data_IF_293199539747
#
_entry.id   IF_293199539747
#
_cell.length_a   1.000
_cell.length_b   1.000
_cell.length_c   1.000
_cell.angle_alpha   90.00
_cell.angle_beta   90.00
_cell.angle_gamma   90.00
#
_symmetry.space_group_name_H-M   'P 1'
#
loop_
_entity.id
_entity.type
_entity.pdbx_description
1 polymer ?
#
# COMPACT_ATOMS: atom_id res chain seq x y z
N UNK A 1 -23.39 -17.51 9.24
CA UNK A 1 -23.40 -17.22 10.38
C UNK A 1 -22.36 -17.41 11.34
N UNK A 2 -21.89 -16.61 12.06
CA UNK A 2 -20.63 -17.48 13.14
C UNK A 2 -21.58 -17.56 14.03
N UNK A 3 -21.15 -18.30 15.14
CA UNK A 3 -21.62 -18.74 16.41
C UNK A 3 -21.33 -17.11 17.30
N UNK A 4 -22.08 -17.35 18.47
CA UNK A 4 -22.21 -16.14 19.16
C UNK A 4 -20.75 -15.47 19.94
N UNK A 5 -19.99 -16.50 19.72
CA UNK A 5 -18.39 -16.68 20.22
C UNK A 5 -17.26 -16.54 19.24
N UNK A 6 -17.92 -16.67 18.33
CA UNK A 6 -16.75 -15.95 16.83
C UNK A 6 -15.55 -16.78 16.26
N UNK A 7 -15.42 -17.96 17.67
CA UNK A 7 -14.40 -19.03 17.98
C UNK A 7 -14.32 -20.51 16.80
N UNK A 8 -15.54 -20.68 15.97
CA UNK A 8 -15.43 -21.78 15.53
C UNK A 8 -15.73 -21.70 13.79
N UNK A 9 -15.47 -22.77 13.43
CA UNK A 9 -15.74 -22.55 12.11
C UNK A 9 -16.99 -22.85 11.00
N UNK A 10 -17.30 -22.58 11.95
CA UNK A 10 -18.79 -22.03 11.55
C UNK A 10 -18.82 -20.38 10.66
N UNK A 11 -18.01 -19.91 10.67
CA UNK A 11 -17.61 -18.88 9.74
C UNK A 11 -17.33 -19.05 8.79
N UNK A 12 -15.93 -19.84 8.79
CA UNK A 12 -15.35 -19.88 7.45
C UNK A 12 -14.45 -21.87 7.77
N UNK A 13 -14.27 -22.46 6.80
CA UNK A 13 -13.43 -23.94 7.05
C UNK A 13 -12.30 -23.60 7.62
N UNK A 14 -11.59 -22.86 7.24
CA UNK A 14 -10.44 -22.54 7.71
C UNK A 14 -9.82 -21.46 8.29
N UNK A 15 -10.59 -20.92 8.74
CA UNK A 15 -10.38 -19.71 9.33
C UNK A 15 -11.64 -19.06 10.77
N UNK A 16 -11.38 -18.22 11.76
CA UNK A 16 -12.65 -18.17 12.69
C UNK A 16 -12.95 -16.31 12.24
N UNK A 17 -13.65 -15.85 12.41
CA UNK A 17 -14.46 -14.47 12.54
C UNK A 17 -13.47 -13.76 13.35
N UNK A 18 -12.74 -14.22 14.83
CA UNK A 18 -11.27 -13.33 14.74
C UNK A 18 -10.12 -13.40 14.14
N UNK A 19 -9.74 -14.49 13.55
CA UNK A 19 -8.70 -14.49 13.09
C UNK A 19 -8.91 -13.25 11.38
N UNK A 20 -10.34 -12.92 10.64
CA UNK A 20 -10.63 -12.26 9.86
C UNK A 20 -10.42 -10.83 10.62
N UNK A 21 -10.96 -11.02 11.59
CA UNK A 21 -11.84 -9.39 12.14
C UNK A 21 -10.20 -8.96 12.38
N UNK A 22 -9.39 -9.43 13.30
CA UNK A 22 -7.55 -9.27 13.26
C UNK A 22 -6.80 -8.57 11.94
N UNK A 23 -7.29 -9.59 11.06
CA UNK A 23 -6.14 -9.68 9.60
C UNK A 23 -6.92 -8.17 9.00
N UNK A 24 -8.25 -8.05 8.52
CA UNK A 24 -8.97 -6.77 8.11
C UNK A 24 -9.08 -5.61 8.86
N UNK A 25 -8.79 -5.93 10.41
CA UNK A 25 -8.28 -4.32 11.39
C UNK A 25 -6.81 -3.72 10.43
N UNK A 26 -5.71 -4.86 10.35
CA UNK A 26 -4.48 -4.30 10.36
C UNK A 26 -4.64 -3.78 8.53
N UNK A 27 -5.23 -4.24 7.65
CA UNK A 27 -5.39 -3.42 6.30
C UNK A 27 -5.76 -2.13 6.42
N UNK A 28 -6.83 -2.08 7.31
CA UNK A 28 -7.87 -0.59 8.08
C UNK A 28 -7.02 -0.05 8.10
N UNK A 29 -5.75 -0.19 9.42
CA UNK A 29 -4.97 0.58 10.04
C UNK A 29 -3.88 0.66 8.77
N UNK A 30 -3.29 -0.36 8.22
CA UNK A 30 -2.26 0.03 6.80
C UNK A 30 -3.07 1.71 5.85
N UNK A 31 -4.14 1.52 5.78
CA UNK A 31 -4.96 2.75 4.84
C UNK A 31 -4.85 3.83 5.60
N UNK A 32 -5.35 4.38 6.93
CA UNK A 32 -4.65 5.05 7.71
C UNK A 32 -2.95 5.06 8.09
N UNK A 33 -2.55 4.47 8.19
CA UNK A 33 -0.59 5.23 8.51
C UNK A 33 -0.10 5.48 6.98
N UNK A 34 -1.14 4.80 6.24
CA UNK A 34 -0.74 5.86 4.58
C UNK A 34 -0.94 7.36 4.94
N UNK A 35 -1.75 7.77 5.48
CA UNK A 35 -2.21 9.18 5.53
C UNK A 35 -1.51 9.68 6.40
N UNK A 36 -0.96 9.24 7.63
CA UNK A 36 -0.11 9.60 8.86
C UNK A 36 1.38 10.42 7.99
N UNK A 37 1.63 9.16 7.00
CA UNK A 37 3.27 9.86 6.42
C UNK A 37 3.25 10.79 5.65
N UNK A 38 1.93 11.23 4.79
CA UNK A 38 1.94 12.10 4.06
C UNK A 38 1.54 13.58 4.65
N UNK A 39 0.94 13.80 5.73
CA UNK A 39 0.38 14.80 6.67
C UNK A 39 1.40 15.46 7.80
N UNK A 40 2.48 14.31 7.82
CA UNK A 40 3.06 14.41 8.61
C UNK A 40 4.09 15.66 8.73
N UNK A 41 4.65 16.30 9.80
CA UNK A 41 5.32 17.25 10.59
C UNK A 41 5.17 18.45 10.50
N UNK A 42 3.39 18.74 10.06
CA UNK A 42 2.46 19.66 9.80
C UNK A 42 0.82 19.57 10.60
N UNK A 43 0.47 18.51 10.51
CA UNK A 43 -0.57 18.26 11.24
C UNK A 43 -0.58 18.10 12.84
N UNK A 44 -2.06 18.49 13.05
CA UNK A 44 -1.75 18.62 14.38
C UNK A 44 -2.48 17.32 14.84
N UNK A 45 -1.96 16.70 15.78
CA UNK A 45 -2.29 15.32 16.76
C UNK A 45 -3.44 14.65 16.52
N UNK A 46 -4.24 15.77 17.44
CA UNK A 46 -5.15 15.82 17.58
C UNK A 46 -6.75 15.66 16.30
N UNK A 47 -5.80 16.84 15.42
CA UNK A 47 -6.59 16.83 14.13
C UNK A 47 -6.48 15.74 13.09
N UNK A 48 -5.19 14.59 13.46
CA UNK A 48 -5.28 13.42 12.40
C UNK A 48 -5.97 12.39 13.30
N UNK A 49 -6.41 12.34 14.47
CA UNK A 49 -7.37 11.23 15.68
C UNK A 49 -8.97 11.36 14.76
N UNK A 50 -9.23 12.59 14.64
CA UNK A 50 -10.40 12.78 13.99
C UNK A 50 -10.60 12.73 13.05
N UNK A 51 -9.63 12.87 12.12
CA UNK A 51 -9.64 13.07 10.73
C UNK A 51 -9.76 10.99 10.54
N UNK A 52 -8.95 9.89 11.58
CA UNK A 52 -8.77 8.48 10.90
C UNK A 52 -10.02 7.76 11.90
N UNK A 53 -10.53 8.53 12.92
CA UNK A 53 -12.01 7.97 13.15
C UNK A 53 -13.31 7.33 11.86
N UNK A 54 -13.53 8.69 11.25
CA UNK A 54 -14.28 8.58 9.91
C UNK A 54 -13.53 7.91 8.70
N UNK A 55 -12.34 8.10 8.78
CA UNK A 55 -11.89 7.13 7.63
C UNK A 55 -11.58 5.65 7.92
N UNK A 56 -11.31 5.16 9.05
CA UNK A 56 -11.24 3.78 9.12
C UNK A 56 -13.03 2.99 10.36
N UNK A 57 -13.52 3.88 10.06
CA UNK A 57 -15.04 3.52 10.83
C UNK A 57 -16.12 3.67 9.41
N UNK A 58 -15.88 4.30 8.10
CA UNK A 58 -16.68 4.94 7.22
C UNK A 58 -16.14 4.53 6.32
N UNK A 59 -15.38 5.43 5.70
CA UNK A 59 -14.67 5.39 4.46
C UNK A 59 -14.11 4.45 3.95
N UNK A 60 -12.77 3.46 4.76
CA UNK A 60 -12.41 2.38 4.20
C UNK A 60 -13.53 1.12 4.38
N UNK A 61 -13.92 0.89 5.47
CA UNK A 61 -14.86 -0.17 5.19
C UNK A 61 -16.13 0.01 3.87
N UNK A 62 -16.78 1.12 4.01
CA UNK A 62 -17.53 1.57 2.58
C UNK A 62 -16.98 0.86 1.58
N UNK A 63 -15.32 1.22 1.20
CA UNK A 63 -14.47 1.10 -0.26
C UNK A 63 -14.55 -0.63 0.41
N UNK A 64 -14.06 -1.27 0.65
CA UNK A 64 -13.66 -2.64 1.08
C UNK A 64 -14.96 -3.55 0.96
N UNK A 65 -16.16 -2.86 1.43
CA UNK A 65 -17.35 -3.54 1.42
C UNK A 65 -17.70 -3.67 -0.41
N UNK A 66 -17.41 -2.88 -0.76
CA UNK A 66 -17.82 -2.92 -2.27
C UNK A 66 -17.29 -4.34 -2.88
N UNK A 67 -16.26 -4.98 -2.64
CA UNK A 67 -15.31 -6.11 -3.27
C UNK A 67 -15.57 -7.15 -2.49
N UNK A 68 -14.74 -6.95 -1.07
CA UNK A 68 -14.52 -8.21 -0.22
C UNK A 68 -16.06 -8.59 0.59
N UNK A 69 -17.09 -7.23 0.88
CA UNK A 69 -18.47 -7.48 1.54
C UNK A 69 -19.28 -7.85 0.14
N UNK A 70 -19.35 -8.39 -0.35
CA UNK A 70 -20.11 -9.08 -1.41
C UNK A 70 -21.20 -7.93 -1.75
N UNK A 71 -20.20 -6.83 -2.20
CA UNK A 71 -21.15 -5.80 -2.39
C UNK A 71 -21.09 -5.30 -4.56
N UNK A 72 -21.19 -4.36 -4.62
CA UNK A 72 -21.75 -3.96 -6.33
C UNK A 72 -20.28 -4.14 -7.05
N UNK A 73 -18.63 -4.04 -6.64
CA UNK A 73 -17.80 -4.37 -7.50
C UNK A 73 -17.79 -5.94 -7.67
N UNK A 74 -18.01 -6.55 -6.61
CA UNK A 74 -17.96 -7.88 -6.66
C UNK A 74 -19.22 -8.89 -7.20
N UNK A 75 -20.07 -8.15 -7.73
CA UNK A 75 -20.95 -8.99 -8.26
C UNK A 75 -21.12 -7.87 -10.00
N UNK A 76 -20.40 -7.59 -10.39
CA UNK A 76 -19.96 -7.18 -11.66
C UNK A 76 -20.50 -8.43 -12.61
N UNK A 77 -20.38 -8.11 -13.59
CA UNK A 77 -20.54 -9.14 -15.17
C UNK A 77 -19.13 -10.36 -15.30
N UNK A 78 -18.16 -8.90 -15.30
CA UNK A 78 -16.54 -9.14 -14.67
C UNK A 78 -16.28 -8.66 -13.64
N UNK A 79 -16.07 -9.53 -12.60
CA UNK A 79 -15.75 -9.53 -11.02
C UNK A 79 -14.86 -8.26 -11.12
N UNK A 80 -14.54 -7.64 -10.38
CA UNK A 80 -13.27 -6.15 -9.82
C UNK A 80 -12.58 -7.50 -9.31
N UNK A 81 -11.52 -7.15 -9.71
CA UNK A 81 -10.10 -7.99 -8.86
C UNK A 81 -9.37 -7.32 -7.95
N UNK A 82 -9.31 -7.90 -6.99
CA UNK A 82 -8.06 -6.83 -5.76
C UNK A 82 -7.83 -8.11 -4.67
N UNK A 83 -6.68 -8.49 -4.63
CA UNK A 83 -6.99 -10.21 -4.07
C UNK A 83 -6.44 -9.23 -2.49
N UNK A 84 -5.34 -8.34 -1.88
CA UNK A 84 -4.76 -8.14 -0.96
C UNK A 84 -5.34 -6.48 -0.28
N UNK A 85 -5.31 -5.71 -1.72
CA UNK A 85 -5.48 -4.51 -1.49
C UNK A 85 -4.86 -3.21 -2.30
N UNK A 86 -4.54 -3.34 -3.29
CA UNK A 86 -3.70 -2.32 -4.28
C UNK A 86 -4.61 -1.23 -4.18
N UNK A 87 -6.24 -1.65 -4.24
CA UNK A 87 -6.82 -0.63 -4.65
C UNK A 87 -7.55 -0.18 -3.10
N UNK A 88 -8.02 -1.31 -2.85
CA UNK A 88 -9.04 -0.96 -1.72
C UNK A 88 -8.00 -0.60 0.18
N UNK A 89 -7.08 -0.63 -0.30
CA UNK A 89 -5.98 -0.55 0.66
C UNK A 89 -4.82 0.62 0.40
N UNK A 90 -4.13 0.68 -0.46
CA UNK A 90 -3.74 1.48 -1.21
C UNK A 90 -4.02 2.41 -1.63
N UNK A 91 -4.78 2.57 -2.50
CA UNK A 91 -5.27 3.65 -3.62
C UNK A 91 -5.80 4.07 -2.43
N UNK A 92 -7.34 3.58 -1.78
CA UNK A 92 -7.49 4.18 -0.55
C UNK A 92 -7.02 5.08 0.18
N UNK A 93 -6.13 4.48 0.66
CA UNK A 93 -4.90 5.47 1.63
C UNK A 93 -4.71 6.47 1.45
N UNK A 94 -3.98 5.95 -0.21
CA UNK A 94 -3.50 7.51 -1.47
C UNK A 94 -4.31 8.08 -1.48
N UNK A 95 -5.19 8.36 -2.32
CA UNK A 95 -6.17 9.15 -2.06
C UNK A 95 -6.75 9.91 -0.70
N UNK A 96 -6.79 9.52 0.46
CA UNK A 96 -6.65 9.58 1.51
C UNK A 96 -5.87 10.79 1.99
N UNK A 97 -4.70 10.45 1.37
CA UNK A 97 -2.99 11.08 1.94
C UNK A 97 -3.13 12.25 0.93
N UNK A 98 -3.71 12.21 -0.20
CA UNK A 98 -4.00 13.20 -0.86
C UNK A 98 -4.86 14.77 -1.01
N UNK A 99 -5.91 14.06 -0.45
CA UNK A 99 -7.41 14.92 0.28
C UNK A 99 -6.50 15.41 1.32
N UNK A 100 -5.92 15.15 2.44
CA UNK A 100 -4.92 15.43 3.51
C UNK A 100 -3.90 16.59 3.12
N UNK A 101 -3.18 16.44 2.68
CA UNK A 101 -2.06 17.18 1.84
C UNK A 101 -2.68 18.32 0.99
N UNK A 102 -3.38 17.95 0.26
CA UNK A 102 -4.12 19.30 -0.40
C UNK A 102 -5.12 20.14 0.60
N UNK A 103 -5.32 19.94 1.62
CA UNK A 103 -6.27 20.68 2.38
C UNK A 103 -4.97 21.25 3.61
N UNK A 104 -4.37 20.45 4.12
CA UNK A 104 -3.43 21.12 5.21
C UNK A 104 -2.49 22.25 4.32
N UNK A 105 -2.23 21.82 2.86
CA UNK A 105 -1.12 22.88 2.00
C UNK A 105 0.43 21.96 2.45
N UNK A 106 1.23 22.68 1.93
CA UNK A 106 2.49 22.33 1.43
C UNK A 106 3.41 22.69 2.74
N UNK A 107 4.72 21.97 3.46
CA UNK A 107 5.70 21.68 4.61
C UNK A 107 5.65 23.84 4.22
N UNK A 108 6.33 24.33 5.56
CA UNK A 108 6.90 25.14 5.18
C UNK A 108 8.52 25.61 4.57
N UNK A 109 8.34 26.24 3.67
CA UNK A 109 9.84 26.41 3.02
C UNK A 109 9.87 25.54 2.01
N UNK A 110 8.98 24.56 1.38
CA UNK A 110 8.79 23.33 0.47
C UNK A 110 9.01 24.23 -0.41
N UNK A 111 8.23 25.21 -0.80
CA UNK A 111 8.15 25.89 -2.19
C UNK A 111 8.14 27.25 -1.59
N UNK A 112 9.46 27.67 -2.62
CA UNK A 112 10.21 29.61 -2.26
C UNK A 112 9.31 30.25 -3.35
N UNK A 113 9.58 31.60 -2.79
CA UNK A 113 8.46 32.72 -3.70
C UNK A 113 8.88 32.69 -5.03
N UNK A 114 9.79 32.57 -5.68
CA UNK A 114 10.11 32.44 -6.79
C UNK A 114 9.60 31.38 -7.38
N UNK A 115 9.25 30.57 -6.79
CA UNK A 115 8.42 29.46 -7.88
C UNK A 115 9.51 27.77 -7.70
N UNK A 116 10.86 28.26 -6.74
CA UNK A 116 11.65 27.11 -6.73
C UNK A 116 11.14 26.09 -5.48
N UNK A 117 11.62 24.64 -5.74
CA UNK A 117 11.59 23.23 -4.83
C UNK A 117 12.49 23.60 -4.01
N UNK A 118 12.25 23.68 -3.10
CA UNK A 118 13.64 23.11 -1.99
C UNK A 118 13.28 22.18 -1.41
N UNK A 119 13.99 20.99 -1.58
CA UNK A 119 13.89 19.24 -1.35
C UNK A 119 13.97 19.79 0.45
N UNK A 120 12.93 18.96 0.85
CA UNK A 120 13.35 18.69 2.81
C UNK A 120 13.55 17.12 2.90
N UNK A 121 14.75 16.99 3.13
CA UNK A 121 15.68 15.81 2.92
C UNK A 121 15.73 14.88 4.31
N UNK A 122 15.07 13.26 3.80
CA UNK A 122 14.84 12.52 5.10
C UNK A 122 16.09 12.66 6.48
N UNK A 123 15.73 12.81 7.69
CA UNK A 123 16.82 12.99 8.82
C UNK A 123 17.60 11.59 9.34
N UNK A 124 17.01 10.89 8.39
CA UNK A 124 17.92 9.07 8.48
C UNK A 124 17.55 8.43 7.39
N UNK A 125 18.41 7.97 6.42
CA UNK A 125 18.13 7.23 5.63
C UNK A 125 18.07 5.85 5.67
N UNK A 126 19.58 5.13 6.75
CA UNK A 126 19.64 4.57 6.83
C UNK A 126 18.00 3.51 8.05
N UNK A 127 17.60 4.75 9.05
CA UNK A 127 16.14 4.40 9.22
C UNK A 127 14.88 4.00 8.54
N UNK A 128 15.12 4.59 7.48
CA UNK A 128 14.43 4.89 6.25
C UNK A 128 14.33 3.09 5.32
N UNK A 129 16.05 2.56 5.38
CA UNK A 129 15.93 1.71 5.05
C UNK A 129 15.50 0.69 5.32
N UNK A 130 15.67 0.32 6.89
CA UNK A 130 14.92 -0.23 7.62
C UNK A 130 13.91 -0.21 7.83
N UNK A 131 12.83 0.25 7.70
CA UNK A 131 11.52 0.90 7.81
C UNK A 131 10.93 -0.29 6.32
N UNK A 132 11.91 0.43 5.19
CA UNK A 132 11.02 -0.50 3.82
C UNK A 132 11.38 -2.26 4.29
N UNK A 133 12.76 -2.19 4.64
CA UNK A 133 12.59 -3.84 4.43
C UNK A 133 11.45 -4.62 5.83
N UNK A 134 11.38 -3.48 6.67
CA UNK A 134 10.28 -4.38 7.82
C UNK A 134 9.08 -4.03 6.98
N UNK A 135 8.56 -3.06 6.15
CA UNK A 135 7.54 -3.41 5.52
C UNK A 135 7.28 -4.40 4.56
N UNK A 136 8.57 -4.61 3.99
CA UNK A 136 8.70 -5.78 2.76
C UNK A 136 8.33 -7.21 3.72
N UNK A 137 9.34 -7.04 4.82
CA UNK A 137 9.00 -8.70 5.72
C UNK A 137 7.61 -8.24 6.55
N UNK A 138 6.78 -7.66 6.55
CA UNK A 138 4.95 -7.94 6.80
C UNK A 138 4.61 -7.75 5.64
N UNK A 139 4.63 -7.34 4.26
CA UNK A 139 4.03 -7.62 3.30
C UNK A 139 4.20 -9.32 2.82
N UNK A 140 4.71 -10.12 3.42
CA UNK A 140 4.23 -11.34 3.24
C UNK A 140 3.40 -12.13 4.03
N UNK A 141 3.14 -11.71 5.07
CA UNK A 141 1.66 -11.80 6.02
C UNK A 141 1.03 -10.83 5.39
N UNK A 142 1.05 -9.84 4.52
CA UNK A 142 -0.19 -9.40 3.99
C UNK A 142 -0.99 -9.99 2.48
N UNK A 143 0.08 -10.14 1.89
CA UNK A 143 0.12 -11.07 0.60
C UNK A 143 -0.34 -12.26 1.04
N UNK A 144 0.61 -12.92 1.72
CA UNK A 144 0.59 -14.79 2.05
C UNK A 144 -0.48 -14.70 3.05
N UNK A 145 -1.11 -13.87 3.65
CA UNK A 145 -2.46 -13.84 4.57
C UNK A 145 -3.46 -14.19 3.76
N UNK A 146 -3.20 -13.19 2.85
CA UNK A 146 -5.07 -12.96 1.19
C UNK A 146 -5.43 -14.46 1.32
N UNK A 147 -4.51 -15.58 1.04
CA UNK A 147 -5.07 -16.92 0.45
C UNK A 147 -5.89 -17.35 1.58
N UNK A 148 -6.44 -16.73 2.53
CA UNK A 148 -6.94 -17.12 3.51
C UNK A 148 -7.23 -18.40 4.06
N UNK A 149 -6.05 -19.05 3.72
CA UNK A 149 -6.24 -20.78 3.86
C UNK A 149 -4.46 -21.43 3.85
N UNK A 150 -4.39 -22.56 4.93
CA UNK A 150 -2.93 -22.94 4.66
C UNK A 150 -2.87 -23.44 3.27
N UNK A 151 -3.38 -23.07 2.22
CA UNK A 151 -2.83 -24.02 0.72
C UNK A 151 -1.24 -23.54 0.51
N UNK A 152 -0.83 -25.08 -0.04
CA UNK A 152 0.58 -24.67 0.02
C UNK A 152 1.17 -23.68 -1.57
N UNK A 153 0.35 -24.21 -2.45
CA UNK A 153 0.66 -23.93 -3.75
C UNK A 153 0.18 -22.50 -3.91
N UNK A 154 -0.57 -22.15 -3.62
CA UNK A 154 -0.90 -20.07 -3.31
C UNK A 154 -0.15 -19.39 -2.90
N UNK A 155 0.11 -19.60 -1.22
CA UNK A 155 0.58 -19.46 -0.04
C UNK A 155 2.42 -19.06 -1.07
N UNK A 156 2.78 -20.18 -1.36
CA UNK A 156 4.02 -20.20 -2.47
C UNK A 156 4.15 -19.32 -3.39
N UNK A 157 3.20 -19.28 -3.75
CA UNK A 157 3.08 -18.44 -5.20
C UNK A 157 3.08 -17.16 -4.50
N UNK A 158 2.06 -16.76 -4.11
CA UNK A 158 1.93 -15.41 -3.50
C UNK A 158 3.03 -14.88 -2.86
N UNK A 159 4.02 -15.70 -2.38
CA UNK A 159 5.43 -14.97 -1.56
C UNK A 159 6.06 -14.92 -2.52
N UNK A 160 6.09 -15.54 -3.33
CA UNK A 160 7.31 -15.51 -4.57
C UNK A 160 7.05 -14.14 -5.55
N UNK A 161 5.73 -14.21 -6.33
CA UNK A 161 5.38 -12.49 -6.68
C UNK A 161 5.83 -11.58 -6.22
N UNK A 162 5.30 -11.40 -4.54
CA UNK A 162 5.57 -10.36 -3.86
C UNK A 162 7.21 -9.89 -3.73
N UNK A 163 8.09 -11.07 -3.77
CA UNK A 163 9.22 -10.44 -3.53
C UNK A 163 10.25 -10.25 -4.99
N UNK A 164 9.47 -10.81 -5.74
CA UNK A 164 10.25 -10.80 -7.07
C UNK A 164 9.99 -9.06 -7.78
N UNK A 165 8.43 -8.60 -7.71
CA UNK A 165 7.98 -7.41 -7.70
C UNK A 165 8.40 -6.90 -7.02
N UNK A 166 8.92 -6.54 -5.42
CA UNK A 166 9.56 -5.64 -4.64
C UNK A 166 10.79 -5.38 -5.25
N UNK A 167 11.61 -6.74 -5.64
CA UNK A 167 12.98 -6.53 -6.13
C UNK A 167 13.16 -5.77 -7.57
N UNK A 168 11.89 -6.37 -8.17
CA UNK A 168 12.01 -5.11 -9.75
C UNK A 168 11.75 -4.11 -9.60
N UNK A 169 10.94 -3.23 -8.38
CA UNK A 169 10.18 -2.08 -8.38
C UNK A 169 11.56 -1.49 -7.94
N UNK A 170 12.42 -1.74 -6.92
CA UNK A 170 13.79 -1.32 -6.70
C UNK A 170 14.85 -1.26 -8.21
N UNK A 171 14.63 -1.88 -9.16
CA UNK A 171 15.52 -2.18 -10.20
C UNK A 171 14.95 -0.76 -11.11
N UNK A 172 13.81 -0.98 -11.10
CA UNK A 172 12.50 -0.32 -12.40
C UNK A 172 12.87 1.44 -11.70
N UNK A 173 12.86 1.73 -10.39
CA UNK A 173 12.94 3.38 -9.75
C UNK A 173 14.57 3.13 -10.37
N UNK A 174 15.18 2.62 -9.66
CA UNK A 174 16.85 2.61 -10.00
C UNK A 174 17.28 2.91 -11.48
N UNK A 175 16.82 2.40 -12.39
CA UNK A 175 17.24 2.61 -13.94
C UNK A 175 16.53 3.59 -14.01
N UNK A 176 14.96 4.53 -13.29
CA UNK A 176 14.46 5.62 -14.05
C UNK A 176 15.09 6.57 -13.06
N UNK A 177 15.49 6.56 -12.04
CA UNK A 177 16.60 7.97 -11.32
C UNK A 177 18.00 8.19 -12.37
N UNK A 178 18.47 6.75 -12.76
CA UNK A 178 19.62 7.35 -13.83
C UNK A 178 19.25 7.88 -15.09
N UNK A 179 18.46 7.81 -15.59
CA UNK A 179 17.50 8.23 -16.84
C UNK A 179 17.15 10.05 -16.29
N UNK A 180 16.69 9.92 -15.33
CA UNK A 180 16.19 11.60 -15.13
C UNK A 180 16.86 12.29 -14.09
N UNK A 181 17.46 11.70 -13.12
CA UNK A 181 18.12 12.54 -12.21
C UNK A 181 19.77 12.45 -12.46
N UNK A 182 19.89 11.59 -13.59
CA UNK A 182 21.29 11.05 -13.73
C UNK A 182 22.43 11.45 -12.81
N UNK A 183 21.84 10.01 -11.44
CA UNK A 183 22.44 9.11 -10.60
C UNK A 183 21.08 8.88 -10.00
N UNK A 184 21.90 7.43 -9.39
CA UNK A 184 20.92 6.46 -8.39
C UNK A 184 20.60 7.72 -7.32
N UNK A 185 19.52 7.73 -7.00
CA UNK A 185 18.68 8.15 -5.42
C UNK A 185 18.36 7.22 -4.64
N UNK A 186 18.80 7.19 -3.52
CA UNK A 186 18.17 6.10 -2.44
C UNK A 186 16.69 6.35 -2.26
N UNK A 187 16.03 7.16 -2.06
CA UNK A 187 14.99 7.89 -2.08
C UNK A 187 13.81 6.93 -2.66
N UNK A 188 14.05 7.62 -4.32
CA UNK A 188 13.42 6.53 -5.31
C UNK A 188 13.33 5.11 -5.12
N UNK A 189 14.89 4.58 -4.81
CA UNK A 189 14.87 3.16 -4.84
C UNK A 189 13.95 2.46 -3.73
N UNK A 190 13.86 2.85 -2.44
CA UNK A 190 13.06 2.56 -1.11
C UNK A 190 11.73 3.14 -2.00
N UNK A 191 11.30 3.89 -2.61
CA UNK A 191 10.04 3.93 -3.04
C UNK A 191 9.35 2.80 -3.90
N UNK A 192 10.40 2.96 -4.69
CA UNK A 192 10.39 2.07 -5.78
C UNK A 192 10.08 0.44 -5.61
N UNK A 193 10.80 0.13 -4.20
CA UNK A 193 10.44 -1.21 -3.60
C UNK A 193 9.22 -1.45 -3.10
N UNK A 194 8.56 -0.38 -2.50
CA UNK A 194 7.24 -0.23 -1.94
C UNK A 194 6.19 -0.48 -2.96
N UNK A 195 6.86 1.02 -4.41
CA UNK A 195 5.69 0.79 -5.31
C UNK A 195 5.36 -0.59 -6.26
N UNK A 196 6.81 -1.74 -5.96
CA UNK A 196 6.28 -3.00 -6.48
C UNK A 196 5.42 -4.19 -5.60
N UNK A 197 5.34 -3.60 -4.08
CA UNK A 197 4.88 -4.22 -3.42
C UNK A 197 3.39 -3.48 -3.63
N UNK A 198 3.23 -2.50 -3.83
CA UNK A 198 1.78 -1.96 -3.59
C UNK A 198 1.67 -2.31 -5.03
N UNK A 199 1.85 -2.83 -6.23
CA UNK A 199 1.30 -3.31 -7.69
C UNK A 199 0.86 -4.46 -7.74
N UNK A 200 2.40 -5.49 -7.06
CA UNK A 200 1.40 -6.64 -7.22
C UNK A 200 0.29 -6.86 -6.11
N UNK A 201 0.33 -6.60 -5.36
CA UNK A 201 -1.02 -6.81 -4.23
C UNK A 201 -2.34 -7.44 -4.79
N UNK A 202 -2.71 -6.67 -5.81
CA UNK A 202 -3.95 -6.70 -6.69
C UNK A 202 -4.00 -8.52 -7.18
N UNK A 203 -2.85 -8.68 -7.24
CA UNK A 203 -2.78 -10.16 -8.34
C UNK A 203 -1.76 -11.14 -7.83
N UNK A 204 -1.35 -11.22 -6.98
CA UNK A 204 -0.26 -11.92 -6.51
C UNK A 204 -0.19 -13.42 -6.18
N UNK A 205 -1.59 -13.65 -6.09
CA UNK A 205 -2.04 -14.96 -6.51
C UNK A 205 -2.02 -15.74 -7.44
N UNK A 206 -2.58 -14.75 -8.50
CA UNK A 206 -2.68 -15.59 -9.88
C UNK A 206 -1.54 -15.02 -10.74
N UNK A 207 -0.52 -13.58 -11.05
CA UNK A 207 0.28 -13.28 -11.69
C UNK A 207 1.34 -14.56 -11.68
N UNK A 208 1.96 -14.40 -13.12
CA UNK A 208 3.35 -15.67 -12.85
C UNK A 208 4.34 -14.93 -12.48
N UNK A 209 5.44 -15.71 -12.19
CA UNK A 209 6.73 -14.96 -11.68
C UNK A 209 7.18 -14.02 -12.55
N UNK A 210 6.91 -14.39 -13.42
CA UNK A 210 7.77 -13.17 -14.58
C UNK A 210 6.49 -11.70 -15.04
N UNK A 211 5.06 -12.48 -14.60
CA UNK A 211 4.37 -10.86 -14.71
C UNK A 211 5.06 -10.11 -13.54
N UNK A 212 5.26 -10.77 -12.55
CA UNK A 212 5.38 -10.28 -11.33
C UNK A 212 6.47 -8.98 -11.44
N UNK A 213 7.37 -9.47 -11.89
CA UNK A 213 8.29 -8.88 -12.18
C UNK A 213 8.29 -7.42 -13.03
N UNK A 214 7.56 -7.62 -14.19
CA UNK A 214 7.29 -6.71 -15.11
C UNK A 214 6.03 -5.73 -14.69
N UNK A 215 5.50 -6.26 -13.88
CA UNK A 215 4.50 -5.40 -12.61
C UNK A 215 5.46 -4.27 -11.86
N UNK A 216 6.69 -5.11 -11.00
CA UNK A 216 7.12 -4.49 -10.15
C UNK A 216 8.40 -3.42 -11.16
N UNK A 217 8.77 -3.58 -12.22
CA UNK A 217 9.65 -3.04 -12.80
C UNK A 217 8.99 -1.41 -13.36
N UNK A 218 7.22 -1.99 -13.51
CA UNK A 218 6.41 -0.59 -14.44
C UNK A 218 6.40 0.10 -12.50
N UNK A 219 5.82 -0.51 -11.74
CA UNK A 219 5.44 0.52 -10.86
C UNK A 219 6.92 1.49 -9.91
N UNK A 220 7.96 0.48 -10.07
CA UNK A 220 9.07 1.54 -9.87
C UNK A 220 9.57 2.70 -10.64
N UNK A 221 9.25 2.19 -12.38
CA UNK A 221 9.07 3.36 -13.12
C UNK A 221 8.00 4.92 -12.91
N UNK A 222 6.82 4.27 -12.62
CA UNK A 222 6.11 4.93 -12.42
C UNK A 222 5.94 6.47 -11.21
N UNK A 223 6.64 5.61 -10.04
CA UNK A 223 6.75 6.34 -8.69
C UNK A 223 7.58 7.13 -8.67
N UNK A 224 8.48 6.98 -9.35
CA UNK A 224 9.62 8.09 -10.15
C UNK A 224 9.15 9.15 -10.36
N UNK A 225 8.29 8.71 -11.36
CA UNK A 225 7.42 9.82 -12.21
C UNK A 225 6.58 10.66 -11.57
N UNK A 226 5.73 10.09 -10.94
CA UNK A 226 4.85 10.34 -10.22
C UNK A 226 5.23 11.20 -8.80
N UNK A 227 6.65 11.12 -8.15
CA UNK A 227 7.35 11.85 -7.36
C UNK A 227 7.73 13.53 -7.80
N UNK A 228 8.15 13.25 -9.08
CA UNK A 228 8.77 14.58 -10.03
C UNK A 228 7.25 15.33 -10.19
N UNK A 229 6.20 14.43 -10.89
CA UNK A 229 5.37 15.28 -11.69
C UNK A 229 4.43 15.96 -10.08
N UNK A 230 4.59 15.16 -9.39
CA UNK A 230 3.13 15.75 -7.92
C UNK A 230 4.30 16.89 -7.72
N UNK A 231 5.25 16.67 -7.41
CA UNK A 231 6.49 18.14 -6.56
C UNK A 231 6.57 19.23 -7.23
N UNK A 232 4.92 20.20 -7.39
CA UNK A 232 5.10 21.48 -7.60
C UNK A 232 4.38 22.70 -6.45
#
# INVERSE_FOLDING_TARGET
GTDAAGVTSAYNVGYTYWTDFLFQAMFAATAATIVSGAVAERIKLSSFLIFTIPFVAIAYPVAGSWKWGNGWLNRLETPFYDFAGSTLVHSVGGWGALAGAIVLGPRLGKYLTNGKIRPILGHSMPLATIGVFLLWLGWFGFNGGSVLSADPGLVSLTLVTTTLAASAGALGATATSWLLIKKPDLTMILNGTLAGLVGITAGADQMTPNGSLLIGLIAGFLVVISVVALDR
#
